data_IF_059781923351
#
_entry.id   IF_059781923351
#
_cell.length_a   1.000
_cell.length_b   1.000
_cell.length_c   1.000
_cell.angle_alpha   90.00
_cell.angle_beta   90.00
_cell.angle_gamma   90.00
#
_symmetry.space_group_name_H-M   'P 1'
#
loop_
_entity.id
_entity.type
_entity.pdbx_description
1 polymer ?
#
# COMPACT_ATOMS: atom_id res chain seq x y z
N UNK A 1 -24.41 32.82 10.23
CA UNK A 1 -23.29 31.19 10.60
C UNK A 1 -23.23 30.56 9.62
N UNK A 2 -22.13 30.91 8.29
CA UNK A 2 -22.23 30.00 7.40
C UNK A 2 -20.57 29.90 7.31
N UNK A 3 -20.27 28.30 7.60
CA UNK A 3 -19.00 27.89 7.90
C UNK A 3 -18.96 26.45 7.02
N UNK A 4 -19.39 26.81 6.16
CA UNK A 4 -19.53 25.31 5.29
C UNK A 4 -19.17 25.47 4.22
N UNK A 5 -18.18 26.15 3.74
CA UNK A 5 -17.09 26.62 2.29
C UNK A 5 -15.98 26.68 2.80
N UNK A 6 -15.18 26.24 3.10
CA UNK A 6 -13.73 26.24 3.82
C UNK A 6 -12.93 25.25 3.33
N UNK A 7 -13.61 24.07 3.98
CA UNK A 7 -13.31 22.66 4.41
C UNK A 7 -12.94 22.08 2.79
N UNK A 8 -13.96 22.34 1.68
CA UNK A 8 -14.10 21.96 0.52
C UNK A 8 -13.12 22.44 -0.91
N UNK A 9 -12.89 23.46 -0.26
CA UNK A 9 -11.71 23.97 -1.47
C UNK A 9 -9.97 23.85 -0.84
N UNK A 10 -9.84 23.30 0.58
CA UNK A 10 -8.44 22.61 0.69
C UNK A 10 -8.12 21.36 0.71
N UNK A 11 -9.47 20.69 0.37
CA UNK A 11 -9.28 19.18 -0.15
C UNK A 11 -8.86 19.13 -1.43
N UNK A 12 -9.31 19.90 -2.38
CA UNK A 12 -8.88 19.72 -3.75
C UNK A 12 -7.70 20.11 -3.62
N UNK A 13 -7.21 21.59 -3.13
CA UNK A 13 -5.58 21.47 -2.56
C UNK A 13 -4.58 20.91 -2.56
N UNK A 14 -4.96 19.57 -2.27
CA UNK A 14 -3.65 18.78 -1.76
C UNK A 14 -4.35 17.17 -2.43
N UNK A 15 -4.95 16.73 -3.52
CA UNK A 15 -5.05 16.22 -4.19
C UNK A 15 -4.43 16.57 -5.57
N UNK A 16 -4.61 17.96 -5.72
CA UNK A 16 -4.17 18.40 -6.97
C UNK A 16 -2.95 18.42 -7.38
N UNK A 17 -2.17 18.93 -6.29
CA UNK A 17 -0.80 19.13 -5.43
C UNK A 17 0.37 17.69 -5.79
N UNK A 18 -0.78 16.90 -5.00
CA UNK A 18 -0.24 15.29 -4.95
C UNK A 18 -0.15 15.01 -6.63
N UNK A 19 -1.20 15.27 -7.50
CA UNK A 19 -0.60 14.83 -8.63
C UNK A 19 0.37 15.87 -9.64
N UNK A 20 0.31 17.22 -9.10
CA UNK A 20 1.41 17.98 -9.84
C UNK A 20 2.83 17.46 -9.30
N UNK A 21 3.27 16.83 -8.35
CA UNK A 21 4.31 16.76 -7.52
C UNK A 21 4.70 15.33 -8.35
N UNK A 22 3.79 14.61 -8.67
CA UNK A 22 3.92 13.05 -9.45
C UNK A 22 4.06 13.23 -10.42
N UNK A 23 2.96 13.99 -11.40
CA UNK A 23 3.64 14.77 -12.64
C UNK A 23 5.51 15.53 -12.78
N UNK A 24 5.64 16.41 -11.79
CA UNK A 24 7.32 16.57 -11.99
C UNK A 24 7.79 15.19 -11.28
N UNK A 25 7.59 14.47 -11.03
CA UNK A 25 8.77 13.39 -10.52
C UNK A 25 8.17 11.66 -10.01
N UNK A 26 7.44 11.15 -11.05
CA UNK A 26 6.98 9.85 -10.90
C UNK A 26 7.70 8.81 -9.86
N UNK A 27 9.12 9.09 -9.65
CA UNK A 27 9.77 8.11 -8.71
C UNK A 27 9.73 8.41 -7.49
N UNK A 28 8.49 9.58 -6.77
CA UNK A 28 7.93 10.02 -5.54
C UNK A 28 7.32 9.02 -5.08
N UNK A 29 6.92 8.17 -5.57
CA UNK A 29 5.93 7.02 -4.96
C UNK A 29 7.06 6.00 -4.33
N UNK A 30 8.16 6.09 -4.80
CA UNK A 30 9.54 5.00 -3.86
C UNK A 30 10.05 5.75 -2.92
N UNK A 31 9.57 7.36 -2.70
CA UNK A 31 9.93 8.10 -1.38
C UNK A 31 9.83 7.19 -0.24
N UNK A 32 11.03 7.28 0.82
CA UNK A 32 10.76 6.72 2.39
C UNK A 32 9.82 7.51 2.76
N UNK A 33 8.54 7.43 3.47
CA UNK A 33 7.35 7.98 4.45
C UNK A 33 7.58 7.82 5.98
N UNK A 34 7.78 6.52 5.85
CA UNK A 34 7.44 6.24 7.56
C UNK A 34 8.44 4.80 7.93
N UNK A 35 9.15 4.79 8.85
CA UNK A 35 9.64 3.34 9.54
C UNK A 35 8.90 2.61 10.56
N UNK A 36 7.73 1.27 10.51
CA UNK A 36 7.92 0.55 11.59
C UNK A 36 9.04 -0.47 11.31
N UNK A 37 9.15 -0.47 13.32
CA UNK A 37 9.87 -1.67 13.81
C UNK A 37 9.09 -2.77 14.04
N UNK A 38 9.31 -4.04 13.56
CA UNK A 38 9.10 -5.32 13.32
C UNK A 38 9.69 -6.04 14.13
N UNK A 39 8.97 -6.39 15.54
CA UNK A 39 9.85 -7.31 16.69
C UNK A 39 9.71 -8.52 16.15
N UNK A 40 10.64 -9.04 16.84
CA UNK A 40 11.12 -10.80 16.61
C UNK A 40 9.47 -11.15 16.84
N UNK A 41 9.05 -10.98 17.89
CA UNK A 41 7.49 -11.44 18.28
C UNK A 41 6.91 -11.54 17.55
N UNK A 42 6.55 -10.40 16.30
CA UNK A 42 5.95 -10.27 15.61
C UNK A 42 6.18 -10.72 13.91
N UNK A 43 7.63 -11.70 13.83
CA UNK A 43 7.92 -11.93 12.73
C UNK A 43 7.40 -12.66 11.91
N UNK A 44 6.62 -13.71 12.70
CA UNK A 44 5.64 -14.97 12.25
C UNK A 44 4.65 -14.11 11.65
N UNK A 45 4.02 -13.42 12.21
CA UNK A 45 2.77 -13.02 12.01
C UNK A 45 3.13 -11.85 10.31
N UNK A 46 3.91 -11.44 10.23
CA UNK A 46 4.55 -10.46 8.92
C UNK A 46 5.10 -11.46 8.22
N UNK A 47 5.70 -12.51 8.31
CA UNK A 47 6.16 -13.42 7.21
C UNK A 47 4.62 -14.15 6.60
N UNK A 48 4.05 -14.19 7.45
CA UNK A 48 2.79 -15.38 7.17
C UNK A 48 1.85 -14.13 6.44
N UNK A 49 1.42 -12.83 7.05
CA UNK A 49 0.75 -12.03 6.23
C UNK A 49 1.76 -12.03 4.69
N UNK A 50 2.58 -11.42 4.33
CA UNK A 50 3.67 -10.95 3.35
C UNK A 50 3.31 -12.33 2.46
N UNK A 51 3.71 -13.53 2.46
CA UNK A 51 3.79 -14.75 2.11
C UNK A 51 2.04 -15.17 1.62
N UNK A 52 1.22 -15.61 2.68
CA UNK A 52 -0.47 -16.18 2.10
C UNK A 52 -0.54 -14.69 1.25
N UNK A 53 -0.87 -13.44 1.57
CA UNK A 53 -1.68 -12.19 0.99
C UNK A 53 -0.88 -12.19 -0.06
N UNK A 54 0.43 -12.18 -0.86
CA UNK A 54 0.96 -12.02 -1.73
C UNK A 54 1.00 -13.38 -2.78
N UNK A 55 0.44 -14.86 -2.21
CA UNK A 55 0.25 -15.67 -2.88
C UNK A 55 -1.76 -15.19 -3.20
N UNK A 56 -2.42 -14.57 -2.42
CA UNK A 56 -3.65 -14.15 -3.16
C UNK A 56 -3.97 -13.15 -4.54
N UNK A 57 -3.07 -12.15 -4.31
CA UNK A 57 -2.70 -11.32 -5.10
C UNK A 57 -2.18 -11.58 -6.54
N UNK A 58 -1.72 -13.25 -6.91
CA UNK A 58 -1.42 -13.51 -7.74
C UNK A 58 -2.40 -14.78 -8.34
N UNK A 59 -3.22 -14.91 -7.58
CA UNK A 59 -4.90 -15.77 -7.45
C UNK A 59 -5.42 -14.64 -8.38
N UNK A 60 -5.87 -13.57 -8.17
CA UNK A 60 -6.92 -12.33 -8.04
C UNK A 60 -6.20 -11.74 -9.27
N UNK A 61 -4.70 -11.41 -9.69
CA UNK A 61 -4.81 -11.12 -11.35
C UNK A 61 -4.81 -12.14 -12.55
N UNK A 62 -4.51 -13.56 -11.52
CA UNK A 62 -5.09 -14.70 -13.03
C UNK A 62 -6.76 -14.14 -12.83
N UNK A 63 -7.31 -14.55 -11.65
CA UNK A 63 -9.00 -14.20 -11.69
C UNK A 63 -9.27 -13.22 -12.92
N UNK A 64 -8.91 -12.11 -11.93
CA UNK A 64 -9.50 -11.01 -13.45
C UNK A 64 -9.17 -10.74 -14.93
N UNK A 65 -8.03 -11.37 -15.01
CA UNK A 65 -7.63 -11.43 -16.57
C UNK A 65 -8.51 -12.65 -17.32
N UNK A 66 -9.07 -13.87 -16.52
CA UNK A 66 -10.59 -14.72 -17.00
C UNK A 66 -11.46 -13.21 -16.79
N UNK A 67 -12.07 -12.77 -16.20
CA UNK A 67 -13.10 -12.11 -16.45
C UNK A 67 -12.56 -11.35 -17.22
N UNK A 68 -11.93 -10.44 -17.49
CA UNK A 68 -11.45 -9.86 -18.90
C UNK A 68 -11.81 -10.73 -19.96
N UNK A 69 -11.08 -12.01 -20.10
CA UNK A 69 -11.27 -12.51 -21.47
C UNK A 69 -13.10 -12.79 -21.42
N UNK A 70 -13.80 -13.29 -20.61
CA UNK A 70 -15.10 -13.16 -20.62
C UNK A 70 -15.73 -12.69 -20.49
N UNK A 71 -15.26 -10.95 -21.07
CA UNK A 71 -15.96 -9.57 -21.30
C UNK A 71 -16.96 -9.45 -19.34
N UNK A 72 -16.47 -9.86 -18.80
CA UNK A 72 -17.21 -9.65 -17.24
C UNK A 72 -16.77 -8.09 -17.07
N UNK A 73 -15.53 -7.93 -16.82
CA UNK A 73 -15.25 -6.32 -16.93
C UNK A 73 -14.01 -5.67 -18.22
N UNK A 74 -14.35 -4.34 -18.20
CA UNK A 74 -13.73 -3.68 -19.69
C UNK A 74 -11.99 -3.64 -19.31
N UNK A 75 -11.59 -2.86 -20.76
CA UNK A 75 -10.41 -3.28 -20.16
C UNK A 75 -9.54 -2.61 -19.46
N UNK A 76 -10.19 -0.74 -18.84
CA UNK A 76 -9.58 -0.45 -18.29
C UNK A 76 -9.76 -0.66 -16.83
N UNK A 77 -10.91 -1.14 -16.47
CA UNK A 77 -10.63 -1.76 -15.13
C UNK A 77 -9.97 -2.89 -14.99
N UNK A 78 -9.60 -4.08 -16.16
CA UNK A 78 -8.71 -4.49 -15.81
C UNK A 78 -7.43 -4.28 -15.60
N UNK A 79 -6.57 -3.03 -16.70
CA UNK A 79 -5.67 -2.73 -16.23
C UNK A 79 -5.02 -1.91 -15.75
N UNK A 80 -5.93 -1.54 -14.89
CA UNK A 80 -5.90 -0.83 -13.38
C UNK A 80 -5.62 -1.81 -12.20
N UNK A 81 -6.41 -2.95 -12.11
CA UNK A 81 -6.28 -3.65 -11.31
C UNK A 81 -5.33 -4.91 -11.41
N UNK A 82 -5.45 -5.45 -12.44
CA UNK A 82 -3.68 -5.97 -12.59
C UNK A 82 -2.41 -5.22 -12.80
N UNK A 83 -2.62 -4.16 -12.60
CA UNK A 83 -1.14 -3.03 -12.22
C UNK A 83 -1.41 -3.13 -10.77
N UNK A 84 -2.03 -2.85 -10.46
CA UNK A 84 -2.36 -2.67 -8.86
C UNK A 84 -2.09 -4.12 -8.38
N UNK A 85 -2.46 -5.19 -8.39
CA UNK A 85 -1.79 -6.55 -7.69
C UNK A 85 -0.57 -6.71 -7.95
N UNK A 86 -0.38 -6.49 -9.15
CA UNK A 86 1.22 -6.45 -9.80
C UNK A 86 2.34 -5.86 -8.72
N UNK A 87 2.18 -4.56 -8.06
CA UNK A 87 2.98 -3.78 -7.85
C UNK A 87 2.41 -4.35 -6.51
N UNK A 88 1.05 -4.49 -5.84
CA UNK A 88 1.05 -4.98 -4.25
C UNK A 88 1.74 -6.32 -4.07
N UNK A 89 1.50 -7.46 -5.18
CA UNK A 89 2.69 -8.29 -5.11
C UNK A 89 4.00 -8.05 -5.10
N UNK A 90 4.88 -7.50 -6.06
CA UNK A 90 5.95 -6.51 -5.83
C UNK A 90 6.10 -6.47 -4.79
N UNK A 91 5.69 -5.49 -3.42
CA UNK A 91 5.80 -4.59 -2.43
C UNK A 91 5.42 -6.10 -1.30
N UNK A 92 4.80 -7.22 -1.58
CA UNK A 92 4.88 -8.61 -0.75
C UNK A 92 5.73 -9.02 -0.56
N UNK A 93 6.40 -9.43 -1.79
CA UNK A 93 7.65 -10.40 -2.06
C UNK A 93 8.66 -9.73 -1.30
N UNK A 94 8.57 -8.86 -1.86
CA UNK A 94 10.34 -7.74 -1.38
C UNK A 94 9.89 -7.51 0.01
N UNK A 95 9.12 -7.52 0.60
CA UNK A 95 8.94 -7.78 2.74
C UNK A 95 9.42 -8.75 2.52
N UNK A 96 8.72 -10.03 2.65
CA UNK A 96 8.96 -10.83 2.70
C UNK A 96 10.55 -11.84 2.69
N UNK A 97 11.06 -11.38 1.23
CA UNK A 97 12.37 -11.95 1.09
C UNK A 97 13.55 -11.28 2.08
N UNK A 98 13.18 -9.86 2.79
CA UNK A 98 14.12 -8.73 3.34
C UNK A 98 13.88 -9.23 4.78
N UNK A 99 12.59 -10.02 5.14
CA UNK A 99 11.87 -10.33 6.68
C UNK A 99 12.84 -11.76 6.87
N UNK A 100 12.17 -12.67 6.17
CA UNK A 100 13.33 -13.54 6.17
C UNK A 100 14.35 -13.85 5.84
N UNK A 101 15.28 -12.67 5.53
CA UNK A 101 16.67 -12.58 5.53
C UNK A 101 17.16 -12.33 7.46
N UNK A 102 16.09 -11.19 7.59
CA UNK A 102 16.66 -10.95 8.45
C UNK A 102 16.34 -11.85 9.82
N UNK A 103 15.32 -12.47 9.49
CA UNK A 103 14.81 -13.63 10.80
C UNK A 103 15.48 -15.13 10.80
N UNK A 104 16.31 -15.23 9.63
CA UNK A 104 17.12 -16.38 9.39
C UNK A 104 18.89 -16.06 10.03
N UNK A 105 18.80 -14.78 9.80
CA UNK A 105 20.19 -14.49 10.16
C UNK A 105 20.58 -14.10 11.48
N UNK A 106 22.08 -13.85 12.12
CA UNK A 106 22.64 -13.22 13.41
C UNK A 106 22.16 -12.14 14.06
N UNK A 107 21.65 -11.21 12.82
CA UNK A 107 21.06 -10.22 12.97
C UNK A 107 19.36 -9.79 13.99
N UNK A 108 19.24 -10.60 14.27
CA UNK A 108 17.64 -11.35 15.06
C UNK A 108 17.46 -10.23 16.29
N UNK A 109 18.31 -10.00 16.89
CA UNK A 109 18.28 -9.57 17.89
C UNK A 109 17.95 -7.92 17.98
N UNK A 110 18.15 -7.32 16.91
CA UNK A 110 17.67 -6.01 17.09
C UNK A 110 16.11 -6.25 16.04
N UNK A 111 15.37 -5.14 15.84
CA UNK A 111 14.06 -5.42 15.01
C UNK A 111 14.53 -4.75 13.76
N UNK A 112 13.42 -5.55 13.23
CA UNK A 112 13.88 -5.51 11.48
C UNK A 112 12.60 -4.19 11.05
N UNK A 113 13.48 -2.84 10.90
CA UNK A 113 13.23 -1.99 10.09
C UNK A 113 12.38 -1.62 8.79
N UNK A 114 10.92 -1.82 8.71
CA UNK A 114 10.74 -1.28 7.94
C UNK A 114 10.21 -0.62 7.44
N UNK A 115 11.76 0.12 6.24
CA UNK A 115 11.18 1.58 5.58
C UNK A 115 9.82 1.47 4.58
N UNK A 116 8.99 2.08 4.41
CA UNK A 116 7.75 2.14 3.99
C UNK A 116 8.06 3.52 3.07
N UNK A 117 7.58 3.02 1.53
CA UNK A 117 7.39 3.85 0.57
C UNK A 117 6.23 4.57 0.58
N UNK A 118 5.47 5.22 -0.63
CA UNK A 118 4.08 5.67 -1.02
C UNK A 118 3.15 4.38 -1.52
N UNK A 119 3.75 3.54 -2.11
CA UNK A 119 3.21 2.13 -2.92
C UNK A 119 3.06 1.22 -1.20
N UNK A 120 3.56 1.41 -0.46
CA UNK A 120 3.90 0.02 1.37
C UNK A 120 2.66 0.97 1.80
N UNK A 121 2.54 2.08 2.34
CA UNK A 121 1.58 2.84 2.65
C UNK A 121 0.47 2.73 2.27
N UNK A 122 -0.18 2.69 0.83
CA UNK A 122 -0.60 2.12 0.21
C UNK A 122 -1.64 0.97 0.40
N UNK A 123 -0.54 0.44 -0.03
CA UNK A 123 -0.86 -1.29 -0.19
C UNK A 123 -0.98 -1.99 1.12
N UNK A 124 0.21 -1.82 1.75
CA UNK A 124 -0.10 -2.65 3.21
C UNK A 124 -1.13 -2.43 4.58
N UNK A 125 -1.53 -1.31 4.48
CA UNK A 125 -2.67 -1.59 4.85
C UNK A 125 -4.04 -2.02 4.86
N UNK A 126 -4.31 -1.88 3.85
CA UNK A 126 -5.56 -2.40 2.89
C UNK A 126 -5.72 -3.48 2.83
N UNK A 127 -4.37 -4.08 2.44
CA UNK A 127 -3.83 -5.84 2.17
C UNK A 127 -4.63 -6.49 4.03
N UNK A 128 -3.82 -5.38 4.98
CA UNK A 128 -3.81 -5.57 6.17
C UNK A 128 -5.47 -6.15 6.70
N UNK A 129 -6.33 -5.28 6.63
CA UNK A 129 -7.58 -4.79 6.91
C UNK A 129 -8.19 -6.26 6.22
N UNK A 130 -8.06 -6.46 4.47
CA UNK A 130 -8.70 -7.77 3.70
C UNK A 130 -8.08 -9.20 4.50
N UNK A 131 -6.73 -9.09 5.02
CA UNK A 131 -6.60 -10.36 5.38
C UNK A 131 -6.83 -10.46 6.32
N UNK A 132 -7.18 -9.41 7.86
CA UNK A 132 -7.90 -9.83 9.20
C UNK A 132 -9.07 -10.69 8.69
N UNK A 133 -10.02 -10.59 7.44
CA UNK A 133 -11.25 -10.87 7.32
C UNK A 133 -11.29 -12.34 7.03
N UNK A 134 -10.19 -12.55 6.46
CA UNK A 134 -9.98 -13.77 5.61
C UNK A 134 -9.01 -14.90 6.55
N UNK A 135 -8.40 -14.29 7.88
CA UNK A 135 -7.55 -14.92 9.25
C UNK A 135 -8.23 -14.31 9.87
N UNK A 136 -9.73 -14.07 10.59
CA UNK A 136 -10.02 -13.71 11.74
C UNK A 136 -9.01 -13.80 13.38
N UNK A 137 -8.55 -14.95 13.20
CA UNK A 137 -8.40 -15.21 14.65
C UNK A 137 -6.72 -14.25 14.27
N UNK A 138 -6.36 -13.75 13.37
CA UNK A 138 -5.11 -12.75 13.63
C UNK A 138 -5.48 -11.43 13.26
N UNK A 139 -6.99 -10.99 13.20
CA UNK A 139 -7.18 -9.50 13.33
C UNK A 139 -7.08 -8.56 14.31
N UNK A 140 -6.73 -9.32 15.84
CA UNK A 140 -6.30 -7.98 16.56
C UNK A 140 -4.52 -7.38 16.44
N UNK A 141 -3.76 -8.54 15.63
CA UNK A 141 -2.21 -7.85 15.07
C UNK A 141 -2.49 -7.39 13.70
N UNK A 142 -3.42 -7.46 12.96
CA UNK A 142 -4.10 -6.79 11.79
C UNK A 142 -4.05 -5.33 11.99
N UNK A 143 -5.45 -5.47 13.24
CA UNK A 143 -5.71 -4.30 13.27
C UNK A 143 -4.40 -3.16 14.22
N UNK A 144 -3.64 -3.82 15.34
CA UNK A 144 -2.47 -3.13 15.60
C UNK A 144 -1.66 -2.53 14.67
N UNK A 145 -1.07 -3.45 13.75
CA UNK A 145 -0.29 -2.77 12.52
C UNK A 145 -0.61 -1.77 11.87
N UNK A 146 -2.48 -2.10 11.32
CA UNK A 146 -2.80 -0.73 10.39
C UNK A 146 -2.76 0.22 11.15
N UNK A 147 -3.28 0.07 12.97
CA UNK A 147 -3.40 1.39 13.55
C UNK A 147 -1.74 2.24 13.91
N UNK A 148 -0.63 1.43 13.72
CA UNK A 148 0.33 1.57 13.92
C UNK A 148 1.34 2.70 12.60
N UNK A 149 0.66 2.05 11.66
CA UNK A 149 1.35 2.54 10.17
C UNK A 149 0.53 3.91 9.94
N UNK A 150 -0.84 4.13 9.96
CA UNK A 150 -1.50 5.37 9.98
C UNK A 150 -1.27 6.39 11.06
N UNK A 151 -0.73 5.74 12.36
CA UNK A 151 -0.70 7.35 13.50
C UNK A 151 0.63 7.54 13.00
N UNK A 152 1.64 7.04 12.83
CA UNK A 152 2.73 7.11 12.25
C UNK A 152 2.89 7.94 10.84
N UNK A 153 1.77 7.82 9.62
CA UNK A 153 1.75 8.17 8.44
C UNK A 153 1.33 9.66 8.85
N UNK A 154 0.05 9.32 9.61
CA UNK A 154 -0.88 10.94 9.61
C UNK A 154 0.38 12.36 10.37
N UNK A 155 1.00 11.54 11.48
CA UNK A 155 2.39 12.64 11.97
C UNK A 155 1.10 13.56 12.91
N UNK A 156 1.39 14.94 12.13
CA UNK A 156 0.25 15.68 12.75
C UNK A 156 -0.55 16.42 12.01
N UNK A 157 -1.31 15.78 10.87
CA UNK A 157 -2.18 16.00 9.92
C UNK A 157 -3.10 15.29 10.56
N UNK A 158 -4.69 15.24 9.70
CA UNK A 158 -5.55 14.45 9.66
C UNK A 158 -4.99 13.31 8.66
N UNK A 159 -6.01 12.07 9.31
CA UNK A 159 -5.63 10.86 8.76
C UNK A 159 -6.39 10.80 7.31
N UNK A 160 -7.59 11.40 7.65
CA UNK A 160 -8.32 11.14 6.16
C UNK A 160 -7.57 12.25 5.31
N UNK A 161 -7.18 13.27 5.22
CA UNK A 161 -6.23 14.13 4.11
C UNK A 161 -4.80 13.14 3.70
N UNK A 162 -4.11 12.82 4.77
CA UNK A 162 -3.31 11.66 4.15
C UNK A 162 -3.46 10.88 3.31
N UNK A 163 -4.61 9.70 3.84
CA UNK A 163 -4.80 8.36 2.86
C UNK A 163 -6.02 9.30 1.51
N UNK A 164 -6.47 10.59 1.54
CA UNK A 164 -6.73 11.01 0.21
C UNK A 164 -5.40 11.68 -0.62
N UNK A 165 -4.64 12.22 -0.30
CA UNK A 165 -3.07 12.43 -1.08
C UNK A 165 -2.55 11.12 -1.40
N UNK A 166 -2.08 10.10 -0.30
CA UNK A 166 -2.10 9.04 -0.81
C UNK A 166 -2.69 8.42 -1.80
N UNK A 167 -3.90 8.88 -2.05
CA UNK A 167 -5.22 7.73 -2.76
C UNK A 167 -4.40 8.54 -3.88
N UNK A 168 -4.50 9.74 -4.47
CA UNK A 168 -4.34 10.51 -5.41
C UNK A 168 -3.53 10.21 -6.09
N UNK A 169 -2.11 10.39 -5.43
CA UNK A 169 -0.54 9.94 -5.76
C UNK A 169 -0.66 8.71 -6.59
N UNK A 170 -0.63 7.78 -5.52
CA UNK A 170 -0.68 6.37 -5.91
C UNK A 170 -1.23 6.07 -6.86
N UNK A 171 -2.81 6.61 -6.91
CA UNK A 171 -3.72 5.61 -7.96
C UNK A 171 -3.66 6.31 -8.89
N UNK A 172 -3.15 8.24 -9.50
CA UNK A 172 -2.54 8.39 -10.20
C UNK A 172 -1.26 8.00 -11.33
N UNK A 173 -0.25 7.47 -10.47
CA UNK A 173 0.47 6.34 -10.38
C UNK A 173 0.63 5.41 -11.33
N UNK A 174 -0.45 4.21 -11.07
CA UNK A 174 -0.72 3.08 -11.44
C UNK A 174 -1.62 3.32 -12.73
N UNK A 175 -2.30 4.77 -12.97
CA UNK A 175 -2.91 4.62 -14.14
C UNK A 175 -2.15 5.01 -15.38
N UNK A 176 -1.39 5.60 -15.18
CA UNK A 176 -0.30 6.92 -15.61
C UNK A 176 0.81 5.91 -15.62
N UNK A 177 1.54 4.67 -14.95
CA UNK A 177 2.47 3.90 -15.44
C UNK A 177 3.10 3.84 -16.59
N UNK A 178 2.57 3.75 -17.41
CA UNK A 178 2.85 3.34 -18.92
C UNK A 178 3.85 4.51 -19.45
N UNK A 179 3.02 5.68 -19.18
CA UNK A 179 3.33 7.01 -19.77
C UNK A 179 5.05 7.28 -19.09
N UNK A 180 5.42 7.04 -17.61
CA UNK A 180 6.57 7.41 -16.94
C UNK A 180 7.76 6.29 -16.98
N UNK A 181 7.19 4.95 -18.01
CA UNK A 181 8.09 3.51 -18.53
C UNK A 181 8.71 4.18 -19.60
N UNK A 182 8.30 5.15 -20.86
CA UNK A 182 8.47 5.79 -21.80
C UNK A 182 9.69 6.71 -22.02
N UNK A 183 10.03 7.49 -21.18
CA UNK A 183 10.71 8.57 -20.97
C UNK A 183 12.21 7.77 -20.15
#
# INVERSE_FOLDING_TARGET
MNSGSEQGNQRNGSAEEARHLLAANPDLVFDERIRIDIGTKDADFWLKFASEWGGALYLLDETNKKRHENGLIDPTSYEYARRTYRLGLITLSELYDKLKAWNGGDERAEPYVYAMNSLDCFFVPAYLEDFSRVQPSLKPACDEAVGRILTQLAGKADLEDVSEALNAMVGQYIRHMHEYAAG
#
